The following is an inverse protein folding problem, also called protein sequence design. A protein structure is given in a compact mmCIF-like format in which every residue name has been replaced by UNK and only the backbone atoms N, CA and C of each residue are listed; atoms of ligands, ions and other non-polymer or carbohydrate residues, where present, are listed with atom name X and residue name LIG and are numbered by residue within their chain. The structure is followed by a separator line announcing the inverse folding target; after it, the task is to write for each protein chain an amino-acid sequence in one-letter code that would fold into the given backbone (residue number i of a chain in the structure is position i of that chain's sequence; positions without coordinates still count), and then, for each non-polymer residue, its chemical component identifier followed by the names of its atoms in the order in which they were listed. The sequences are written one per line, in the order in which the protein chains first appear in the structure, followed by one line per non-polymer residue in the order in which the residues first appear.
data_IF_239847786431
#
_entry.id   IF_239847786431
#
_cell.length_a   1.000
_cell.length_b   1.000
_cell.length_c   1.000
_cell.angle_alpha   90.00
_cell.angle_beta   90.00
_cell.angle_gamma   90.00
#
_symmetry.space_group_name_H-M   'P 1'
#
loop_
_entity.id
_entity.type
_entity.pdbx_description
1 polymer ?
#
# COMPACT_ATOMS: atom_id res chain seq x y z
N UNK A 1 9.37 11.46 1.12
CA UNK A 1 9.95 11.08 -0.14
C UNK A 1 8.93 10.50 -0.66
N UNK A 2 9.67 9.55 -2.43
CA UNK A 2 8.94 8.25 -2.46
C UNK A 2 8.52 7.45 -2.06
N UNK A 3 7.94 6.31 -1.79
CA UNK A 3 7.55 4.89 -1.14
C UNK A 3 7.63 4.29 -2.69
N UNK A 4 8.22 2.76 -1.76
CA UNK A 4 7.97 1.50 -2.71
C UNK A 4 6.81 1.00 -2.31
N UNK A 5 5.62 0.28 -3.08
CA UNK A 5 4.82 -0.58 -2.46
C UNK A 5 5.61 -2.47 -2.39
N UNK A 6 5.81 -2.39 -1.27
CA UNK A 6 6.26 -3.71 -0.15
C UNK A 6 5.63 -4.75 -0.33
N UNK A 7 4.21 -4.64 -0.32
CA UNK A 7 3.18 -5.56 -0.67
C UNK A 7 1.43 -4.99 -0.94
N UNK A 8 1.13 -5.75 -2.10
CA UNK A 8 -0.14 -5.39 -2.30
C UNK A 8 -1.08 -6.41 -2.50
N UNK A 9 -1.93 -7.06 -1.88
CA UNK A 9 -2.81 -8.06 -1.89
C UNK A 9 -3.60 -8.11 -0.62
N UNK A 10 -4.52 -9.39 -0.77
CA UNK A 10 -5.14 -9.60 0.56
C UNK A 10 -4.39 -10.55 1.77
N UNK A 11 -4.84 -10.24 3.04
CA UNK A 11 -4.07 -10.47 4.25
C UNK A 11 -4.79 -10.93 5.22
N UNK A 12 -4.77 -11.95 5.52
CA UNK A 12 -5.91 -12.66 6.82
C UNK A 12 -5.41 -11.28 8.09
N UNK A 13 -7.06 -11.27 8.42
CA UNK A 13 -7.08 -9.84 9.53
C UNK A 13 -7.09 -8.53 8.99
N UNK A 14 -6.66 -8.13 7.60
CA UNK A 14 -6.25 -6.95 7.24
C UNK A 14 -7.29 -6.74 5.96
N UNK A 15 -8.12 -7.54 5.11
CA UNK A 15 -8.87 -7.84 4.49
C UNK A 15 -7.81 -7.43 3.51
N UNK A 16 -8.19 -6.87 1.76
CA UNK A 16 -6.65 -6.58 1.19
C UNK A 16 -6.13 -5.19 1.35
N UNK A 17 -4.98 -5.57 1.38
CA UNK A 17 -4.06 -4.08 1.96
C UNK A 17 -2.87 -3.49 1.38
N UNK A 18 -2.58 -2.39 1.04
CA UNK A 18 -1.11 -2.23 0.56
C UNK A 18 -0.37 -1.89 1.74
N UNK A 19 0.97 -2.13 1.70
CA UNK A 19 2.06 -1.49 2.48
C UNK A 19 3.18 -0.85 1.61
N UNK A 20 3.10 0.22 2.07
CA UNK A 20 4.98 1.27 1.13
C UNK A 20 5.39 1.63 2.00
N UNK A 21 6.80 1.02 1.93
CA UNK A 21 8.18 1.54 2.56
C UNK A 21 8.30 2.56 1.68
N UNK A 22 8.96 3.52 2.82
CA UNK A 22 9.52 4.61 2.55
C UNK A 22 10.93 5.08 2.74
N UNK A 23 11.49 3.92 3.18
CA UNK A 23 12.95 3.54 3.54
C UNK A 23 13.15 3.75 5.41
N UNK A 24 14.40 3.73 5.49
CA UNK A 24 14.65 3.34 7.03
C UNK A 24 14.23 3.38 8.00
N UNK A 25 13.27 2.12 8.14
CA UNK A 25 12.34 1.12 8.74
C UNK A 25 10.68 2.00 8.73
N UNK A 26 10.56 3.21 7.82
CA UNK A 26 9.64 3.89 8.27
C UNK A 26 8.17 2.99 6.99
N UNK A 27 6.99 2.70 7.41
CA UNK A 27 6.54 1.92 6.30
C UNK A 27 4.95 2.22 6.55
N UNK A 28 4.10 2.58 5.35
CA UNK A 28 2.37 2.92 5.76
C UNK A 28 1.61 1.81 5.16
N UNK A 29 0.79 1.31 5.88
CA UNK A 29 -0.12 0.05 5.64
C UNK A 29 -1.50 0.72 5.77
N UNK A 30 -2.42 0.39 4.84
CA UNK A 30 -3.53 0.89 4.28
C UNK A 30 -4.63 -0.70 4.26
N UNK A 31 -5.17 -1.08 5.41
CA UNK A 31 -5.87 -2.10 5.11
C UNK A 31 -7.60 -2.07 4.83
N UNK A 32 -8.09 -2.95 5.07
CA UNK A 32 -9.74 -3.26 4.82
C UNK A 32 -10.29 -2.13 3.48
N UNK A 33 -9.34 -2.13 2.40
CA UNK A 33 -9.41 -1.74 1.20
C UNK A 33 -10.39 -2.46 0.35
N UNK A 34 -11.22 -1.95 -0.30
CA UNK A 34 -12.20 -2.55 -1.43
C UNK A 34 -11.62 -2.93 -2.18
N UNK A 35 -10.90 -2.07 -2.88
CA UNK A 35 -10.14 -2.47 -4.06
C UNK A 35 -8.35 -2.13 -3.67
N UNK A 36 -7.85 -2.61 -4.63
CA UNK A 36 -6.12 -2.17 -4.83
C UNK A 36 -5.96 -1.75 -6.21
N UNK A 37 -4.69 -0.51 -6.27
CA UNK A 37 -4.77 0.39 -7.79
C UNK A 37 -3.36 0.18 -7.84
N UNK A 38 -2.43 -0.76 -7.36
CA UNK A 38 -1.22 -0.43 -7.12
C UNK A 38 -0.06 -2.17 -7.17
N UNK A 39 0.37 -2.09 -7.44
CA UNK A 39 1.32 -3.68 -8.04
C UNK A 39 2.53 -3.57 -7.00
N UNK A 40 3.07 -4.74 -5.94
CA UNK A 40 4.24 -4.95 -5.58
C UNK A 40 5.49 -4.16 -6.50
N UNK A 41 5.92 -3.38 -5.91
CA UNK A 41 7.56 -3.10 -6.99
C UNK A 41 7.61 -1.37 -7.16
N UNK A 42 5.85 -1.06 -7.32
CA UNK A 42 5.39 0.15 -7.69
C UNK A 42 6.09 1.32 -7.06
N UNK A 43 6.81 2.36 -7.54
CA UNK A 43 7.14 3.78 -6.49
C UNK A 43 5.73 4.50 -6.78
N UNK A 44 5.22 5.17 -5.62
CA UNK A 44 4.35 5.94 -5.23
C UNK A 44 4.87 7.11 -4.47
N UNK A 45 4.27 8.36 -4.70
CA UNK A 45 4.12 9.74 -4.28
C UNK A 45 3.29 10.25 -2.97
N UNK A 46 3.70 11.21 -2.68
CA UNK A 46 2.57 11.49 -1.73
C UNK A 46 1.63 12.35 -2.36
N UNK A 47 0.21 11.90 -2.50
CA UNK A 47 -1.22 11.77 -3.26
C UNK A 47 -1.87 10.94 -4.11
N UNK A 48 -0.57 9.95 -4.26
CA UNK A 48 -1.07 8.75 -4.88
C UNK A 48 -1.78 8.24 -4.74
N UNK A 49 -2.98 7.65 -5.75
CA UNK A 49 -4.17 6.50 -4.81
C UNK A 49 -3.24 4.91 -5.02
N UNK A 50 -3.56 4.60 -3.88
CA UNK A 50 -3.18 3.13 -3.44
C UNK A 50 -4.19 2.20 -3.53
N UNK A 51 -5.22 2.29 -3.26
CA UNK A 51 -6.26 1.85 -3.34
C UNK A 51 -8.22 2.94 -2.65
N UNK A 52 -8.94 1.84 -2.60
CA UNK A 52 -10.36 2.13 -2.11
C UNK A 52 -10.79 1.94 -0.97
N UNK A 53 -11.14 2.39 -0.02
CA UNK A 53 -11.82 1.95 0.95
C UNK A 53 -13.21 1.78 1.09
N UNK A 54 -13.07 0.02 1.68
CA UNK A 54 -14.23 -0.73 2.35
C UNK A 54 -14.40 -1.92 2.49
#
# INVERSE_FOLDING_TARGET
GPGTVSFAGARSGYGRVVEVDHGYGFKSRYGHLRSITVSKGDTVEVGDLVGKMG
#
